data_IF_567516214795
#
_entry.id   IF_567516214795
#
_cell.length_a   1.000
_cell.length_b   1.000
_cell.length_c   1.000
_cell.angle_alpha   90.00
_cell.angle_beta   90.00
_cell.angle_gamma   90.00
#
_symmetry.space_group_name_H-M   'P 1'
#
loop_
_entity.id
_entity.type
_entity.pdbx_description
1 polymer ?
#
# COMPACT_ATOMS: atom_id res chain seq x y z
N UNK A 1 -10.89 -28.19 -2.43
CA UNK A 1 -11.91 -27.07 -1.95
C UNK A 1 -11.43 -25.94 -1.40
N UNK A 2 -10.42 -25.05 -1.95
CA UNK A 2 -10.01 -23.78 -1.10
C UNK A 2 -11.43 -23.39 -0.10
N UNK A 3 -10.82 -23.37 1.16
CA UNK A 3 -11.99 -22.65 1.92
C UNK A 3 -11.61 -21.20 1.90
N UNK A 4 -12.67 -20.38 1.33
CA UNK A 4 -12.83 -19.13 0.85
C UNK A 4 -13.17 -18.36 2.09
N UNK A 5 -11.54 -17.35 2.76
CA UNK A 5 -11.98 -16.95 3.80
C UNK A 5 -13.06 -15.96 3.87
N UNK A 6 -13.51 -15.88 4.68
CA UNK A 6 -15.09 -14.82 4.79
C UNK A 6 -14.40 -13.38 5.29
N UNK A 7 -15.43 -12.29 4.84
CA UNK A 7 -14.37 -10.81 5.03
C UNK A 7 -14.58 -10.79 5.95
N UNK A 8 -15.10 -11.24 7.02
CA UNK A 8 -14.99 -10.78 8.45
C UNK A 8 -13.68 -11.65 8.96
N UNK A 9 -13.61 -13.21 8.82
CA UNK A 9 -12.41 -14.04 8.83
C UNK A 9 -11.06 -12.91 8.56
N UNK A 10 -11.13 -12.25 7.13
CA UNK A 10 -9.88 -11.80 6.59
C UNK A 10 -9.65 -10.51 7.34
N UNK A 11 -10.44 -9.92 8.09
CA UNK A 11 -10.61 -8.37 8.90
C UNK A 11 -10.39 -8.92 10.62
N UNK A 12 -10.17 -9.98 10.80
CA UNK A 12 -9.83 -9.99 12.11
C UNK A 12 -8.63 -10.90 11.87
N UNK A 13 -8.01 -11.94 10.51
CA UNK A 13 -6.37 -11.60 10.34
C UNK A 13 -5.42 -10.77 10.11
N UNK A 14 -6.42 -9.32 9.48
CA UNK A 14 -5.71 -8.00 9.70
C UNK A 14 -6.08 -7.45 10.69
N UNK A 15 -6.65 -7.31 11.65
CA UNK A 15 -6.97 -6.33 12.92
C UNK A 15 -5.67 -6.33 13.48
N UNK A 16 -5.15 -5.08 13.58
CA UNK A 16 -3.87 -4.54 14.12
C UNK A 16 -2.57 -4.47 13.35
N UNK A 17 -2.67 -5.62 12.17
CA UNK A 17 -1.43 -5.24 11.36
C UNK A 17 -1.76 -4.00 10.19
N UNK A 18 -0.51 -3.37 10.20
CA UNK A 18 -0.45 -2.25 8.84
C UNK A 18 0.67 -2.14 8.68
N UNK A 19 1.02 -1.65 6.92
CA UNK A 19 2.14 -1.30 6.55
C UNK A 19 2.86 -0.63 7.06
N UNK A 20 3.94 -1.57 7.11
CA UNK A 20 5.34 -0.33 7.81
C UNK A 20 5.87 0.44 7.24
N UNK A 21 6.20 1.82 7.19
CA UNK A 21 6.51 2.78 6.58
C UNK A 21 8.18 2.51 6.73
N UNK A 22 8.66 3.20 5.28
CA UNK A 22 9.75 2.98 4.99
C UNK A 22 10.95 3.80 6.31
N UNK A 23 11.83 3.40 6.22
CA UNK A 23 12.72 4.17 7.77
C UNK A 23 13.31 5.14 7.37
N UNK A 24 13.96 5.41 5.80
CA UNK A 24 14.64 6.23 5.61
C UNK A 24 13.31 7.29 5.07
N UNK A 25 12.34 7.10 4.68
CA UNK A 25 11.45 8.30 4.24
C UNK A 25 11.15 8.78 5.54
N UNK A 26 10.86 7.83 6.87
CA UNK A 26 10.34 8.85 7.89
C UNK A 26 11.42 9.58 8.67
N UNK A 27 12.67 9.45 8.38
CA UNK A 27 13.81 10.02 8.97
C UNK A 27 14.25 12.14 8.16
N UNK A 28 13.64 11.63 6.28
CA UNK A 28 13.26 12.75 5.51
C UNK A 28 12.70 13.87 6.03
N UNK A 29 11.29 13.10 6.53
CA UNK A 29 9.93 13.98 6.67
C UNK A 29 10.40 14.47 8.04
N UNK A 30 10.91 13.36 9.42
CA UNK A 30 11.44 14.28 10.09
C UNK A 30 12.08 15.23 10.41
N UNK A 31 13.10 15.58 9.27
CA UNK A 31 13.79 16.87 9.04
C UNK A 31 13.11 17.74 8.43
N UNK A 32 12.32 17.41 7.53
CA UNK A 32 11.13 18.58 6.83
C UNK A 32 10.44 19.12 8.01
N UNK A 33 9.61 18.29 9.11
CA UNK A 33 8.90 19.22 10.01
C UNK A 33 9.84 20.01 11.04
N UNK A 34 11.19 19.81 11.23
CA UNK A 34 12.01 20.86 11.92
C UNK A 34 12.06 22.08 11.24
N UNK A 35 12.16 22.27 9.71
CA UNK A 35 12.08 23.81 8.95
C UNK A 35 11.36 24.44 10.15
N UNK A 36 12.46 25.55 9.77
CA UNK A 36 11.26 26.88 10.14
C UNK A 36 9.83 27.36 9.03
N UNK A 37 9.91 26.94 8.05
CA UNK A 37 8.55 26.61 6.94
C UNK A 37 8.58 25.44 6.67
N UNK A 38 8.02 24.45 6.78
CA UNK A 38 7.71 22.91 6.43
C UNK A 38 7.02 23.14 4.82
N UNK A 39 7.80 22.36 4.24
CA UNK A 39 7.03 22.30 2.78
C UNK A 39 6.21 21.34 2.70
N UNK A 40 5.01 21.62 2.34
CA UNK A 40 3.97 20.73 2.24
C UNK A 40 3.67 19.87 1.02
N UNK A 41 4.56 20.17 -0.23
CA UNK A 41 4.86 19.71 -1.43
C UNK A 41 6.24 18.81 -1.51
N UNK A 42 6.90 19.22 -0.57
CA UNK A 42 8.30 18.42 0.07
C UNK A 42 7.61 17.17 0.57
N UNK A 43 6.66 17.07 1.84
CA UNK A 43 6.07 16.19 2.78
C UNK A 43 5.05 15.56 1.46
N UNK A 44 4.72 16.13 0.63
CA UNK A 44 3.80 14.93 0.00
C UNK A 44 4.07 14.47 -1.11
N UNK A 45 5.18 14.55 -1.45
CA UNK A 45 6.55 13.77 -2.17
C UNK A 45 6.58 12.73 -1.17
N UNK A 46 7.30 13.21 -0.28
CA UNK A 46 8.15 11.88 0.20
C UNK A 46 6.32 10.92 0.73
N UNK A 47 5.87 11.43 1.38
CA UNK A 47 4.75 10.19 1.66
C UNK A 47 4.01 9.55 0.35
N UNK A 48 4.11 10.10 -0.68
CA UNK A 48 3.72 9.37 -1.99
C UNK A 48 4.43 8.48 -2.30
N UNK A 49 5.52 8.17 -1.43
CA UNK A 49 6.63 7.27 -2.26
C UNK A 49 6.87 5.99 -0.92
N UNK A 50 5.67 6.17 0.10
CA UNK A 50 5.67 5.37 0.68
C UNK A 50 3.87 4.54 0.81
N UNK A 51 3.88 3.27 0.89
CA UNK A 51 2.70 2.59 0.56
C UNK A 51 1.86 3.12 1.98
N UNK A 52 2.63 2.71 3.38
CA UNK A 52 2.24 2.54 4.64
C UNK A 52 1.51 3.60 5.38
N UNK A 53 2.70 4.94 4.78
CA UNK A 53 2.29 6.45 4.99
C UNK A 53 1.24 6.86 4.10
N UNK A 54 1.10 6.57 2.69
CA UNK A 54 0.00 7.03 2.00
C UNK A 54 -1.53 6.64 2.51
N UNK A 55 -1.41 4.95 2.69
CA UNK A 55 -2.40 4.52 3.27
C UNK A 55 -2.90 4.94 4.17
N UNK A 56 -2.41 5.18 5.25
CA UNK A 56 -2.49 6.08 6.68
C UNK A 56 -3.11 7.07 6.07
N UNK A 57 -2.35 7.63 5.26
CA UNK A 57 -3.03 9.36 5.20
C UNK A 57 -4.53 9.24 4.12
N UNK A 58 -4.68 8.38 3.27
CA UNK A 58 -5.20 8.37 2.53
C UNK A 58 -6.92 7.65 3.29
N UNK A 59 -6.84 6.53 4.60
CA UNK A 59 -7.59 6.70 5.35
C UNK A 59 -8.24 7.45 6.43
N UNK A 60 -7.04 8.68 6.70
CA UNK A 60 -7.75 9.37 7.74
C UNK A 60 -8.82 10.51 6.56
N UNK A 61 -7.86 11.25 5.79
CA UNK A 61 -8.71 11.75 5.03
C UNK A 61 -10.41 11.17 4.04
N UNK A 62 -10.49 9.65 3.94
CA UNK A 62 -11.33 9.07 3.51
C UNK A 62 -11.97 9.01 4.65
N UNK A 63 -12.12 9.14 6.01
CA UNK A 63 -13.18 8.93 7.15
C UNK A 63 -13.93 9.71 6.96
N UNK A 64 -15.40 9.18 7.50
CA UNK A 64 -16.43 9.82 7.93
C UNK A 64 -16.53 11.45 7.98
N UNK A 65 -15.72 11.44 9.27
CA UNK A 65 -15.36 12.92 9.85
C UNK A 65 -14.94 13.98 9.23
N UNK A 66 -14.86 13.62 7.69
CA UNK A 66 -14.21 15.07 6.85
C UNK A 66 -15.42 14.67 5.89
N UNK A 67 -16.32 14.18 6.12
CA UNK A 67 -17.55 14.32 4.94
C UNK A 67 -17.74 14.24 3.78
N UNK A 68 -16.99 14.04 3.15
CA UNK A 68 -16.09 13.97 1.88
C UNK A 68 -17.36 13.22 0.88
N UNK A 69 -18.09 13.83 0.14
CA UNK A 69 -19.17 13.35 -1.13
C UNK A 69 -18.16 11.86 -2.30
N UNK A 70 -17.38 11.88 -2.46
CA UNK A 70 -16.37 11.30 -2.99
C UNK A 70 -15.16 10.67 -2.34
N UNK A 71 -14.60 9.71 -2.44
CA UNK A 71 -13.49 9.11 -2.09
C UNK A 71 -11.89 9.97 -2.75
N UNK A 72 -11.02 10.52 -2.07
CA UNK A 72 -9.82 10.69 -2.33
C UNK A 72 -8.50 9.66 -2.76
N UNK A 73 -8.17 9.48 -4.05
CA UNK A 73 -7.23 8.72 -4.25
C UNK A 73 -5.76 9.51 -4.18
N UNK A 74 -5.64 10.40 -4.43
CA UNK A 74 -4.51 11.52 -4.86
C UNK A 74 -4.02 12.02 -3.41
N UNK A 75 -2.71 11.47 -3.29
CA UNK A 75 -1.98 11.60 -2.01
C UNK A 75 -1.57 13.68 -1.76
N UNK A 76 -1.48 13.95 -2.86
CA UNK A 76 -1.25 15.46 -2.93
C UNK A 76 -2.41 15.71 -2.96
N UNK A 77 -3.84 15.60 -3.14
CA UNK A 77 -5.31 16.57 -2.40
C UNK A 77 -5.29 16.10 -1.27
N UNK A 78 -5.07 14.95 -0.70
CA UNK A 78 -5.22 14.47 0.52
C UNK A 78 -4.45 15.36 1.84
N UNK A 79 -2.78 15.40 1.37
CA UNK A 79 -2.11 16.32 1.95
C UNK A 79 -2.65 18.07 2.42
N UNK A 80 -3.23 18.34 0.69
CA UNK A 80 -3.52 19.58 0.85
C UNK A 80 -4.93 20.15 1.45
N UNK A 81 -5.59 18.67 1.64
CA UNK A 81 -6.83 19.33 2.82
C UNK A 81 -6.68 19.18 4.08
N UNK A 82 -6.01 18.05 4.29
CA UNK A 82 -5.79 18.12 6.08
C UNK A 82 -4.68 19.28 6.45
N UNK A 83 -3.82 19.56 5.24
CA UNK A 83 -2.94 20.43 5.96
C UNK A 83 -1.95 20.29 7.08
N UNK A 84 -0.39 21.24 7.16
CA UNK A 84 0.65 20.63 7.96
C UNK A 84 0.68 19.82 8.85
N UNK A 85 -0.22 20.81 9.90
CA UNK A 85 -0.35 19.94 11.09
C UNK A 85 -0.91 18.78 11.37
N UNK A 86 -2.19 18.36 10.91
CA UNK A 86 -3.03 17.11 10.62
C UNK A 86 -1.45 16.22 10.07
N UNK A 87 -0.86 16.18 8.75
CA UNK A 87 0.01 15.69 8.18
C UNK A 87 1.03 15.47 9.28
N UNK A 88 1.76 16.21 9.72
CA UNK A 88 2.73 16.20 11.09
C UNK A 88 2.04 15.28 12.10
N UNK A 89 1.29 15.48 12.56
CA UNK A 89 0.68 14.53 13.40
C UNK A 89 0.41 12.94 13.01
N UNK A 90 -0.07 13.26 12.02
CA UNK A 90 -0.28 11.47 11.34
C UNK A 90 1.69 10.89 10.99
N UNK A 91 2.27 11.51 10.67
CA UNK A 91 3.79 11.08 10.60
C UNK A 91 4.14 11.01 12.28
N UNK A 92 3.91 11.29 13.22
CA UNK A 92 4.42 11.13 14.86
C UNK A 92 3.88 10.26 14.99
N UNK A 93 2.76 9.96 14.97
CA UNK A 93 1.43 8.74 15.30
C UNK A 93 2.16 7.47 14.62
N UNK A 94 2.65 7.79 13.31
CA UNK A 94 3.47 6.45 12.67
C UNK A 94 4.88 6.32 13.12
N UNK A 95 5.46 7.30 13.65
CA UNK A 95 7.20 7.07 13.98
C UNK A 95 6.90 6.17 15.44
N UNK A 96 5.68 6.56 16.12
CA UNK A 96 5.75 6.09 17.87
C UNK A 96 4.94 4.47 17.68
N UNK A 97 4.70 3.67 16.54
CA UNK A 97 4.70 2.38 16.79
C UNK A 97 6.23 1.73 16.39
N UNK A 98 6.83 1.44 16.93
CA UNK A 98 8.19 1.17 16.92
C UNK A 98 9.07 0.81 15.89
N UNK A 99 10.32 0.61 16.34
CA UNK A 99 11.39 0.53 15.30
C UNK A 99 11.59 -1.40 14.29
N UNK A 100 11.47 -1.05 13.16
CA UNK A 100 11.67 -2.41 12.48
C UNK A 100 12.96 -2.49 12.93
N UNK A 101 13.36 -4.40 12.86
CA UNK A 101 14.53 -5.07 13.12
C UNK A 101 14.81 -4.72 11.81
N UNK A 102 16.31 -4.59 11.65
CA UNK A 102 17.03 -4.81 10.52
C UNK A 102 16.66 -6.04 9.50
N UNK A 103 16.44 -7.46 9.51
CA UNK A 103 16.45 -8.56 9.20
C UNK A 103 14.55 -8.29 8.08
N UNK A 104 14.12 -7.13 8.62
CA UNK A 104 12.91 -7.21 8.24
C UNK A 104 12.98 -5.78 7.56
N UNK A 105 13.81 -4.96 7.62
CA UNK A 105 13.97 -3.89 6.86
C UNK A 105 14.35 -4.71 5.50
N UNK A 106 15.53 -5.44 5.89
CA UNK A 106 15.86 -6.07 4.27
C UNK A 106 15.14 -6.75 3.92
N UNK A 107 14.34 -7.40 4.28
CA UNK A 107 13.01 -8.30 3.92
C UNK A 107 12.02 -7.44 2.89
N UNK A 108 11.42 -6.30 3.44
CA UNK A 108 10.84 -4.92 2.98
C UNK A 108 11.35 -4.44 1.77
N UNK A 109 12.69 -3.90 1.46
CA UNK A 109 13.16 -3.37 0.76
C UNK A 109 12.74 -3.28 -0.72
N UNK A 110 12.68 -4.59 -1.51
CA UNK A 110 12.38 -4.92 -2.51
C UNK A 110 10.70 -4.49 -2.60
N UNK A 111 10.18 -4.81 -1.83
CA UNK A 111 8.59 -4.29 -1.72
C UNK A 111 8.36 -2.92 -1.69
N UNK A 112 9.33 -1.84 -0.88
CA UNK A 112 9.39 -0.49 -1.49
C UNK A 112 9.68 0.08 -2.73
N UNK A 113 10.67 -0.44 -3.14
CA UNK A 113 11.54 0.10 -4.59
C UNK A 113 10.57 -0.53 -5.38
N UNK A 114 9.80 -2.03 -5.62
CA UNK A 114 8.91 -2.09 -6.41
C UNK A 114 7.51 -1.57 -6.55
N UNK A 115 6.91 -0.79 -5.51
CA UNK A 115 5.81 -0.18 -5.00
C UNK A 115 6.12 1.15 -5.72
N UNK A 116 7.66 1.58 -5.94
CA UNK A 116 7.75 3.30 -6.02
C UNK A 116 7.84 3.14 -7.75
N UNK A 117 8.34 2.07 -8.42
CA UNK A 117 8.65 1.66 -9.64
C UNK A 117 7.33 1.26 -10.47
N UNK A 118 6.71 0.84 -9.88
CA UNK A 118 5.23 0.22 -10.33
C UNK A 118 4.26 1.55 -10.50
N UNK A 119 4.05 1.97 -9.30
CA UNK A 119 3.31 3.77 -9.07
C UNK A 119 4.02 4.26 -10.23
N UNK A 120 5.24 4.94 -10.67
CA UNK A 120 5.76 5.85 -11.57
C UNK A 120 5.33 5.21 -13.39
N UNK A 121 6.26 3.75 -13.18
CA UNK A 121 4.91 2.77 -14.76
C UNK A 121 3.75 3.90 -14.60
N UNK A 122 3.02 3.08 -13.78
CA UNK A 122 1.40 3.40 -14.05
C UNK A 122 1.29 5.24 -14.49
N UNK A 123 1.53 5.91 -13.48
CA UNK A 123 1.73 7.07 -14.23
C UNK A 123 2.10 7.56 -14.84
N UNK A 124 3.04 6.98 -15.64
CA UNK A 124 3.62 7.54 -17.00
C UNK A 124 2.86 6.81 -18.39
N UNK A 125 2.64 5.88 -17.75
CA UNK A 125 1.23 4.97 -18.82
C UNK A 125 0.14 5.67 -19.00
N UNK A 126 -0.45 5.88 -17.75
CA UNK A 126 -1.83 6.86 -18.10
C UNK A 126 -1.54 8.42 -18.51
N UNK A 127 -0.86 8.90 -18.19
CA UNK A 127 -0.34 10.29 -18.96
C UNK A 127 -0.37 9.74 -20.74
N UNK A 128 0.74 9.22 -20.97
CA UNK A 128 0.65 8.76 -22.53
C UNK A 128 -0.60 8.34 -23.16
N UNK A 129 -1.20 7.60 -22.44
CA UNK A 129 -3.16 7.04 -22.67
C UNK A 129 -3.59 8.42 -22.89
N UNK A 130 -3.93 9.18 -22.35
CA UNK A 130 -4.77 10.50 -22.04
C UNK A 130 -6.10 9.81 -20.60
N UNK A 131 -5.50 8.90 -19.99
CA UNK A 131 -6.41 8.62 -19.17
C UNK A 131 -6.59 9.25 -17.76
N UNK A 132 -7.77 9.83 -17.56
CA UNK A 132 -8.48 11.10 -16.74
C UNK A 132 -7.90 11.45 -15.66
N UNK A 133 -7.50 10.20 -14.94
CA UNK A 133 -6.77 10.15 -13.02
C UNK A 133 -5.70 9.67 -13.25
N UNK A 134 -4.84 10.28 -13.29
CA UNK A 134 -3.35 9.68 -13.46
C UNK A 134 -2.65 9.37 -12.51
N UNK A 135 -3.00 10.38 -11.29
CA UNK A 135 -2.75 10.07 -9.95
C UNK A 135 -3.55 8.94 -9.38
N UNK A 136 -4.63 8.39 -9.56
CA UNK A 136 -5.33 7.01 -9.08
C UNK A 136 -4.40 5.90 -9.78
N UNK A 137 -3.80 6.07 -10.78
CA UNK A 137 -3.13 5.04 -11.45
C UNK A 137 -1.43 4.85 -10.39
N UNK A 138 -1.15 5.76 -10.27
CA UNK A 138 0.00 5.90 -9.49
C UNK A 138 -0.27 5.49 -8.60
N UNK A 139 -1.40 5.70 -7.78
CA UNK A 139 -2.10 5.25 -6.14
C UNK A 139 -2.10 3.62 -6.53
N UNK A 140 -3.13 2.92 -7.37
CA UNK A 140 -3.13 1.36 -7.72
C UNK A 140 -1.84 1.20 -7.87
N UNK A 141 -0.57 1.30 -8.86
CA UNK A 141 0.83 1.04 -9.06
C UNK A 141 0.93 1.01 -7.49
N UNK A 142 1.17 2.22 -6.40
CA UNK A 142 1.62 2.46 -5.04
C UNK A 142 1.10 0.99 -4.48
N UNK A 143 -0.13 0.64 -4.68
CA UNK A 143 -1.11 -0.22 -3.52
C UNK A 143 -0.71 -1.58 -4.02
N UNK A 144 -0.72 -2.06 -5.50
CA UNK A 144 -1.03 -3.32 -5.94
C UNK A 144 -0.50 -4.47 -5.10
N UNK A 145 1.18 -4.56 -4.64
CA UNK A 145 1.43 -5.22 -3.78
C UNK A 145 1.68 -5.32 -2.25
N UNK A 146 0.30 -4.35 -1.46
CA UNK A 146 0.30 -3.87 -0.01
C UNK A 146 -0.18 -4.74 0.46
N UNK A 147 -0.51 -6.37 0.28
CA UNK A 147 -0.80 -7.38 1.22
C UNK A 147 0.27 -7.79 1.66
N UNK A 148 1.39 -7.79 0.87
CA UNK A 148 2.59 -8.49 0.99
C UNK A 148 3.66 -8.51 2.30
N UNK A 149 3.58 -7.24 2.86
CA UNK A 149 3.77 -6.86 4.34
C UNK A 149 2.72 -7.49 4.97
N UNK A 150 1.73 -7.64 5.04
CA UNK A 150 1.19 -8.39 6.19
C UNK A 150 0.56 -9.88 6.08
N UNK A 151 0.78 -10.25 4.37
CA UNK A 151 1.42 -11.58 4.64
C UNK A 151 2.92 -12.37 5.59
N UNK A 152 3.57 -11.63 4.88
CA UNK A 152 5.04 -11.48 5.39
C UNK A 152 4.72 -11.84 7.32
N UNK A 153 3.80 -10.61 7.92
CA UNK A 153 4.11 -10.25 9.46
C UNK A 153 2.89 -12.26 9.48
N UNK A 154 2.24 -12.34 9.05
CA UNK A 154 0.70 -13.24 9.41
C UNK A 154 1.15 -14.93 9.09
N UNK A 155 2.24 -15.03 8.27
CA UNK A 155 2.51 -16.52 7.41
C UNK A 155 4.03 -16.79 8.32
N UNK A 156 4.53 -17.54 9.11
CA UNK A 156 5.87 -18.17 8.70
C UNK A 156 6.32 -18.81 8.01
N UNK A 157 7.30 -18.34 7.28
CA UNK A 157 7.71 -18.49 5.87
C UNK A 157 7.33 -18.24 4.62
N UNK A 158 6.65 -17.48 4.90
CA UNK A 158 6.05 -16.73 3.03
C UNK A 158 6.87 -16.56 2.30
N UNK A 159 8.40 -16.20 2.73
CA UNK A 159 9.43 -15.93 1.64
C UNK A 159 9.37 -17.19 0.99
N UNK A 160 9.77 -17.81 1.12
CA UNK A 160 9.62 -19.08 0.37
C UNK A 160 8.53 -19.93 -0.29
N UNK A 161 7.46 -19.41 -0.04
CA UNK A 161 6.13 -19.64 -0.60
C UNK A 161 6.60 -18.19 -2.19
N UNK A 162 6.89 -16.93 -2.19
CA UNK A 162 6.96 -16.09 -2.76
C UNK A 162 8.36 -16.65 -3.79
N UNK A 163 9.58 -16.91 -2.99
CA UNK A 163 10.54 -17.67 -3.98
C UNK A 163 9.68 -19.03 -5.11
N UNK A 164 9.84 -19.53 -4.29
CA UNK A 164 8.86 -21.01 -5.79
C UNK A 164 7.80 -20.23 -6.47
N UNK A 165 7.08 -19.32 -5.87
CA UNK A 165 5.92 -18.95 -6.83
C UNK A 165 6.76 -18.17 -8.16
N UNK A 166 7.56 -17.29 -7.75
CA UNK A 166 8.60 -16.34 -8.55
C UNK A 166 9.52 -17.39 -9.83
N UNK A 167 9.92 -18.12 -9.16
CA UNK A 167 10.35 -19.60 -9.74
C UNK A 167 9.52 -20.41 -10.30
N UNK A 168 8.87 -20.58 -10.25
CA UNK A 168 7.38 -21.37 -11.24
C UNK A 168 6.49 -20.63 -12.72
N UNK A 169 7.07 -19.39 -12.33
CA UNK A 169 5.94 -18.39 -13.25
C UNK A 169 6.63 -18.64 -14.80
N UNK A 170 7.55 -19.04 -14.90
CA UNK A 170 7.87 -19.64 -16.36
C UNK A 170 7.20 -21.10 -17.25
N UNK A 171 6.51 -21.77 -15.87
CA UNK A 171 5.37 -22.36 -16.33
C UNK A 171 3.51 -22.08 -16.42
N UNK A 172 3.71 -21.19 -16.28
CA UNK A 172 2.30 -20.30 -16.55
C UNK A 172 1.63 -20.34 -15.61
N UNK A 173 1.96 -20.74 -13.99
CA UNK A 173 1.26 -20.93 -12.74
C UNK A 173 1.45 -19.14 -12.40
N UNK A 174 0.30 -18.60 -11.94
CA UNK A 174 0.28 -17.14 -11.33
C UNK A 174 0.91 -17.29 -9.56
N UNK A 175 1.72 -16.23 -9.29
CA UNK A 175 2.02 -16.55 -7.96
C UNK A 175 1.09 -16.75 -7.29
N UNK A 176 0.01 -15.56 -7.07
CA UNK A 176 -1.01 -15.75 -6.51
C UNK A 176 -2.23 -17.33 -6.64
N UNK A 177 -1.69 -18.51 -7.41
CA UNK A 177 -2.68 -19.63 -7.40
C UNK A 177 -1.51 -20.55 -6.71
N UNK A 178 -0.20 -20.24 -6.64
CA UNK A 178 0.94 -21.06 -5.49
C UNK A 178 0.69 -20.56 -4.13
N UNK A 179 0.40 -19.48 -3.61
CA UNK A 179 -0.22 -18.38 -2.53
C UNK A 179 -1.27 -19.53 -2.18
N UNK A 180 -2.46 -19.38 -2.71
CA UNK A 180 -3.77 -20.01 -2.83
C UNK A 180 -3.61 -21.46 -2.25
N UNK A 181 -2.67 -22.12 -2.87
CA UNK A 181 -2.42 -23.54 -3.06
C UNK A 181 -1.49 -23.82 -1.53
N UNK A 182 -0.90 -22.88 -0.99
CA UNK A 182 -0.50 -23.04 -0.20
C UNK A 182 -0.84 -22.70 1.32
N UNK A 183 -1.43 -20.98 1.34
CA UNK A 183 -1.64 -20.53 2.37
C UNK A 183 -3.41 -20.34 2.46
N UNK A 184 -4.07 -21.13 1.32
CA UNK A 184 -5.56 -21.05 1.51
C UNK A 184 -6.09 -19.16 1.17
N UNK A 185 -5.25 -18.23 1.03
CA UNK A 185 -5.38 -16.79 0.57
C UNK A 185 -3.92 -16.64 -0.45
N UNK A 186 -4.25 -15.32 -0.84
CA UNK A 186 -3.34 -14.88 -1.48
C UNK A 186 -2.54 -13.02 -1.25
N UNK A 187 -1.44 -12.29 -1.47
CA UNK A 187 -1.00 -11.18 -1.38
C UNK A 187 -2.32 -9.76 -1.83
N UNK A 188 -3.04 -10.44 -2.57
CA UNK A 188 -3.50 -9.52 -3.78
C UNK A 188 -5.08 -9.32 -3.32
N UNK A 189 -5.85 -10.60 -2.71
CA UNK A 189 -7.34 -10.48 -1.89
C UNK A 189 -6.81 -10.12 -0.37
N UNK A 190 -5.59 -10.15 0.14
CA UNK A 190 -5.37 -9.16 1.33
C UNK A 190 -4.95 -7.62 0.88
N UNK A 191 -4.48 -7.33 -0.02
CA UNK A 191 -4.37 -5.94 -0.59
C UNK A 191 -6.02 -5.13 -0.44
N UNK A 192 -6.68 -5.98 -1.36
CA UNK A 192 -8.16 -5.75 -1.61
C UNK A 192 -8.74 -5.13 0.07
N UNK A 193 -8.79 -5.92 0.87
CA UNK A 193 -9.42 -5.97 2.12
C UNK A 193 -8.46 -4.51 2.61
N UNK A 194 -6.98 -4.71 2.54
CA UNK A 194 -6.41 -3.91 2.91
C UNK A 194 -6.55 -1.65 2.54
N UNK A 195 -6.80 -1.93 1.13
CA UNK A 195 -7.37 -0.66 0.31
C UNK A 195 -8.51 -0.51 0.82
N UNK A 196 -9.45 -1.37 1.01
CA UNK A 196 -11.12 -1.10 1.68
C UNK A 196 -10.41 -0.49 2.91
N UNK A 197 -9.76 -0.78 3.62
CA UNK A 197 -10.17 -0.62 5.05
C UNK A 197 -9.21 0.69 5.30
N UNK A 198 -8.49 1.24 4.49
CA UNK A 198 -7.87 2.30 4.17
C UNK A 198 -8.93 3.41 3.30
N UNK A 199 -9.75 3.19 3.03
CA UNK A 199 -11.27 3.95 2.51
C UNK A 199 -11.35 4.13 1.15
N UNK A 200 -10.29 3.12 0.44
CA UNK A 200 -9.99 3.74 -1.09
C UNK A 200 -11.32 3.61 -2.01
N UNK A 201 -11.18 4.55 -2.92
CA UNK A 201 -12.61 3.98 -4.01
C UNK A 201 -12.78 2.89 -4.73
N UNK A 202 -13.53 2.07 -4.50
CA UNK A 202 -14.24 1.11 -4.82
C UNK A 202 -13.30 0.24 -6.16
N UNK A 203 -13.50 0.57 -7.37
CA UNK A 203 -12.52 0.33 -8.59
C UNK A 203 -11.10 0.01 -8.27
N UNK A 204 -10.62 0.90 -7.72
CA UNK A 204 -9.10 0.87 -7.16
C UNK A 204 -8.67 -0.85 -6.20
N UNK A 205 -9.60 -0.68 -5.19
CA UNK A 205 -9.75 -2.30 -4.37
C UNK A 205 -9.96 -3.48 -5.27
N UNK A 206 -10.76 -3.01 -6.34
CA UNK A 206 -10.91 -4.30 -7.48
C UNK A 206 -9.74 -4.41 -8.50
N UNK A 207 -9.45 -3.30 -8.62
CA UNK A 207 -7.65 -3.29 -9.69
C UNK A 207 -6.92 -3.92 -9.01
N UNK A 208 -6.86 -3.87 -7.55
CA UNK A 208 -5.57 -4.88 -6.46
C UNK A 208 -5.66 -6.15 -6.49
N UNK A 209 -7.50 -6.59 -6.09
CA UNK A 209 -7.43 -7.49 -5.97
C UNK A 209 -7.31 -8.33 -7.37
N UNK A 210 -7.53 -7.98 -8.65
CA UNK A 210 -7.33 -8.89 -9.93
C UNK A 210 -5.56 -8.15 -10.60
N UNK A 211 -4.99 -7.92 -10.08
CA UNK A 211 -3.68 -7.51 -11.06
C UNK A 211 -3.31 -8.87 -11.62
N UNK A 212 -3.30 -9.92 -11.16
CA UNK A 212 -2.67 -11.20 -11.12
C UNK A 212 -3.85 -11.55 -12.62
N UNK A 213 -5.02 -11.45 -12.65
CA UNK A 213 -5.79 -11.47 -13.71
C UNK A 213 -6.28 -10.47 -14.44
N UNK A 214 -5.25 -9.51 -15.23
CA UNK A 214 -5.12 -8.68 -16.35
C UNK A 214 -5.36 -9.28 -17.70
N UNK A 215 -5.38 -10.71 -17.79
CA UNK A 215 -5.00 -11.12 -19.27
C UNK A 215 -5.83 -12.77 -19.30
N UNK A 216 -6.74 -12.89 -18.23
CA UNK A 216 -7.80 -13.82 -18.47
C UNK A 216 -9.31 -13.16 -18.96
#
# INVERSE_FOLDING_TARGET
MAVELSAEQIRRVLQGISVPPQPQIMVDLQMEQVMPVPDLKAIARLISQDPGLSGALLKLVNSPHFGLANRIASIQQAVNLLGCNSVINLINAQSIKGEMSDETIVTLSRFWDSAQDVAMACLTLAKRIGYQSPDEAYTLGLFHNCGIPLMLKRFPGYMSVLEEAYASTGDGQRIVDIENRVLSTNHAVVGYFTAKSWNLPLHLCDAIANHHNALS
#
